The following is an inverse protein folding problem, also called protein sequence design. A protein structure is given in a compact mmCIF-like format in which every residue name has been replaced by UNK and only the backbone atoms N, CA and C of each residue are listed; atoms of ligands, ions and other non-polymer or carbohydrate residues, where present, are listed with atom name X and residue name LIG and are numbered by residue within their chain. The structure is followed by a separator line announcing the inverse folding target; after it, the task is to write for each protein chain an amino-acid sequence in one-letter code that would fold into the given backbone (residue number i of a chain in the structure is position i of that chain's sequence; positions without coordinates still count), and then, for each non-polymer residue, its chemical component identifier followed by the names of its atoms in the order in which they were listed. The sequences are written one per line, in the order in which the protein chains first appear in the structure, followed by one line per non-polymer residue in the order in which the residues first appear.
data_IF_890765093427
#
_entry.id   IF_890765093427
#
_cell.length_a   1.000
_cell.length_b   1.000
_cell.length_c   1.000
_cell.angle_alpha   90.00
_cell.angle_beta   90.00
_cell.angle_gamma   90.00
#
_symmetry.space_group_name_H-M   'P 1'
#
loop_
_entity.id
_entity.type
_entity.pdbx_description
1 polymer ?
#
# COMPACT_ATOMS: atom_id res chain seq x y z
N UNK A 1 -9.11 13.17 9.75
CA UNK A 1 -8.37 11.91 9.58
C UNK A 1 -9.14 10.73 9.65
N UNK A 2 -8.83 9.83 8.56
CA UNK A 2 -9.39 8.19 8.27
C UNK A 2 -8.72 7.16 9.13
N UNK A 3 -9.09 7.07 10.09
CA UNK A 3 -8.27 5.88 11.01
C UNK A 3 -8.40 4.60 10.14
N UNK A 4 -6.83 4.47 10.10
CA UNK A 4 -7.42 2.12 9.75
C UNK A 4 -7.69 1.46 10.85
N UNK A 5 -8.72 1.39 11.68
CA UNK A 5 -8.92 0.98 12.20
C UNK A 5 -9.42 -0.72 12.32
N UNK A 6 -9.64 -1.02 10.67
CA UNK A 6 -10.12 -2.17 10.81
C UNK A 6 -9.43 -2.73 8.95
N UNK A 7 -9.32 -4.10 8.97
CA UNK A 7 -9.63 -4.90 7.82
C UNK A 7 -9.42 -3.98 6.60
N UNK A 8 -10.77 -3.56 6.74
CA UNK A 8 -11.70 -3.08 5.49
C UNK A 8 -10.85 -1.84 5.07
N UNK A 9 -10.83 -0.91 6.47
CA UNK A 9 -10.16 0.30 5.55
C UNK A 9 -8.29 0.13 5.83
N UNK A 10 -7.74 -0.59 5.70
CA UNK A 10 -6.42 -1.01 5.39
C UNK A 10 -6.30 -1.21 3.94
N UNK A 11 -7.00 -1.97 3.98
CA UNK A 11 -7.07 -2.74 2.27
C UNK A 11 -7.69 -1.46 0.92
N UNK A 12 -8.70 -0.81 1.41
CA UNK A 12 -8.97 0.43 0.93
C UNK A 12 -8.03 1.11 0.32
N UNK A 13 -7.50 1.76 1.38
CA UNK A 13 -6.12 2.43 2.02
C UNK A 13 -5.42 2.11 0.76
N UNK A 14 -4.90 1.02 1.42
CA UNK A 14 -3.45 0.30 0.21
C UNK A 14 -3.69 0.23 -1.32
N UNK A 15 -5.61 -0.17 -1.27
CA UNK A 15 -5.64 -0.22 -3.16
C UNK A 15 -5.32 1.34 -3.46
N UNK A 16 -6.08 1.96 -2.52
CA UNK A 16 -5.85 3.59 -3.13
C UNK A 16 -4.82 3.84 -3.16
N UNK A 17 -3.43 3.89 -2.13
CA UNK A 17 -2.08 4.08 -2.18
C UNK A 17 -1.98 3.70 -3.57
N UNK A 18 -1.83 2.09 -3.84
CA UNK A 18 -1.19 1.93 -5.40
C UNK A 18 -1.43 2.88 -6.65
N UNK A 19 -2.82 3.55 -6.49
CA UNK A 19 -3.82 3.31 -7.74
C UNK A 19 -3.08 4.90 -7.54
N UNK A 20 -2.95 5.82 -6.49
CA UNK A 20 -1.94 6.63 -6.41
C UNK A 20 -0.78 6.93 -6.85
N UNK A 21 0.33 5.65 -6.41
CA UNK A 21 1.41 5.83 -7.27
C UNK A 21 1.20 5.71 -8.16
N UNK A 22 0.54 4.74 -9.31
CA UNK A 22 -0.01 4.20 -10.15
C UNK A 22 0.71 5.34 -11.56
N UNK A 23 -0.33 6.53 -10.98
CA UNK A 23 -0.78 7.71 -11.78
C UNK A 23 0.16 8.64 -11.73
N UNK A 24 0.88 9.08 -10.10
CA UNK A 24 2.46 9.44 -10.28
C UNK A 24 3.60 8.96 -10.84
N UNK A 25 3.90 7.34 -10.93
CA UNK A 25 4.42 7.23 -11.70
C UNK A 25 4.44 7.20 -13.04
N UNK A 26 3.38 6.98 -13.98
CA UNK A 26 2.74 7.36 -15.17
C UNK A 26 2.93 8.85 -15.52
N UNK A 27 2.84 9.73 -14.70
CA UNK A 27 3.04 10.74 -14.54
C UNK A 27 4.49 11.55 -14.68
N UNK A 28 5.47 10.45 -14.06
CA UNK A 28 7.02 11.09 -13.74
C UNK A 28 7.43 10.20 -15.10
N UNK A 29 6.72 9.59 -16.06
CA UNK A 29 7.45 8.70 -16.91
C UNK A 29 8.23 7.61 -17.12
N UNK A 30 7.95 6.84 -15.77
CA UNK A 30 8.44 5.56 -15.34
C UNK A 30 7.36 4.49 -15.55
N UNK A 31 6.83 4.04 -16.48
CA UNK A 31 5.61 3.48 -17.14
C UNK A 31 6.17 1.79 -16.43
N UNK A 32 7.27 1.50 -16.25
CA UNK A 32 7.38 -0.29 -15.33
C UNK A 32 7.14 -0.08 -14.04
N UNK A 33 7.33 1.25 -13.21
CA UNK A 33 6.96 1.15 -11.87
C UNK A 33 5.51 1.37 -11.77
N UNK A 34 4.49 1.95 -12.88
CA UNK A 34 3.64 2.20 -12.96
C UNK A 34 2.62 1.02 -12.75
N UNK A 35 3.29 0.24 -13.66
CA UNK A 35 2.55 -1.23 -14.13
C UNK A 35 3.09 -2.00 -12.86
N UNK A 36 4.35 -2.08 -12.32
CA UNK A 36 4.10 -2.51 -10.76
C UNK A 36 3.12 -2.68 -9.67
N UNK A 37 3.52 -1.06 -9.80
CA UNK A 37 1.53 -0.45 -8.96
C UNK A 37 0.43 -0.79 -8.93
N UNK A 38 0.00 -1.18 -10.63
CA UNK A 38 -1.61 -1.54 -10.92
C UNK A 38 -1.46 -3.23 -10.69
N UNK A 39 -0.15 -4.18 -10.66
CA UNK A 39 -0.14 -5.25 -10.16
C UNK A 39 -0.71 -5.65 -9.03
N UNK A 40 -0.21 -4.99 -8.01
CA UNK A 40 -0.32 -4.58 -6.54
C UNK A 40 -1.56 -4.36 -6.22
N UNK A 41 -2.38 -2.98 -6.70
CA UNK A 41 -3.28 -2.87 -6.98
C UNK A 41 -4.69 -3.94 -7.19
N UNK A 42 -4.52 -4.87 -8.24
CA UNK A 42 -4.98 -5.80 -8.50
C UNK A 42 -5.33 -6.89 -7.52
N UNK A 43 -4.02 -7.28 -7.38
CA UNK A 43 -3.47 -8.26 -5.96
C UNK A 43 -4.36 -8.24 -4.90
N UNK A 44 -3.99 -6.42 -4.51
CA UNK A 44 -4.72 -6.39 -2.98
C UNK A 44 -6.50 -6.00 -3.51
N UNK A 45 -7.13 -5.42 -4.52
CA UNK A 45 -8.39 -5.99 -4.83
C UNK A 45 -8.90 -7.35 -4.76
N UNK A 46 -8.02 -8.27 -5.17
CA UNK A 46 -8.55 -9.49 -5.03
C UNK A 46 -8.55 -10.71 -3.85
N UNK A 47 -7.70 -9.91 -2.75
CA UNK A 47 -7.54 -10.28 -1.91
C UNK A 47 -8.64 -9.68 -0.46
N UNK A 48 -9.16 -8.68 -1.20
CA UNK A 48 -9.84 -7.90 -0.40
C UNK A 48 -11.12 -8.45 -0.61
N UNK A 49 -11.55 -8.98 -2.05
CA UNK A 49 -12.67 -9.86 -2.14
C UNK A 49 -13.37 -11.19 -1.80
N UNK A 50 -11.94 -11.94 -2.13
CA UNK A 50 -11.80 -13.25 -0.92
C UNK A 50 -12.02 -13.50 0.07
N UNK A 51 -11.61 -11.94 0.97
CA UNK A 51 -11.19 -12.06 2.30
C UNK A 51 -12.06 -11.62 3.53
N UNK A 52 -12.65 -10.65 2.73
CA UNK A 52 -13.94 -9.76 3.49
C UNK A 52 -14.73 -10.29 4.29
N UNK A 53 -14.98 -11.59 4.43
CA UNK A 53 -15.72 -12.44 5.17
C UNK A 53 -15.12 -13.40 6.29
N UNK A 54 -14.05 -13.11 6.62
CA UNK A 54 -12.82 -13.78 7.53
C UNK A 54 -12.55 -12.79 8.56
N UNK A 55 -12.98 -11.17 8.28
CA UNK A 55 -12.31 -10.79 8.79
C UNK A 55 -13.03 -10.72 10.79
N UNK A 56 -11.94 -10.97 11.48
CA UNK A 56 -12.72 -10.40 12.92
C UNK A 56 -12.48 -9.00 13.78
N UNK A 57 -13.93 -8.55 13.91
CA UNK A 57 -14.00 -7.24 14.06
C UNK A 57 -13.13 -6.52 15.14
N UNK A 58 -11.53 -7.21 15.39
CA UNK A 58 -10.80 -6.22 16.65
C UNK A 58 -10.52 -5.01 15.95
N UNK A 59 -10.51 -3.79 16.27
CA UNK A 59 -10.21 -3.02 16.29
C UNK A 59 -8.70 -3.03 16.11
N UNK A 60 -8.15 -1.99 15.30
CA UNK A 60 -6.67 -1.89 14.59
C UNK A 60 -6.56 -0.57 15.16
N UNK A 61 -5.18 -0.69 16.16
CA UNK A 61 -5.02 0.92 17.32
C UNK A 61 -3.58 1.14 16.30
N UNK A 62 -2.78 2.36 16.53
CA UNK A 62 -1.93 2.82 16.15
C UNK A 62 -1.72 2.21 14.99
N UNK A 63 -2.48 3.01 14.05
CA UNK A 63 -2.16 3.20 12.04
C UNK A 63 -2.99 4.22 12.04
N UNK A 64 -2.79 5.33 11.16
CA UNK A 64 -3.41 6.39 10.35
C UNK A 64 -2.78 6.59 9.36
N UNK A 65 -3.46 6.89 8.13
CA UNK A 65 -3.63 7.56 7.33
C UNK A 65 -2.51 8.74 6.73
N UNK A 66 -2.42 9.70 8.05
CA UNK A 66 -1.34 10.50 7.73
C UNK A 66 -0.25 10.35 7.69
N UNK A 67 0.36 9.15 8.61
CA UNK A 67 1.65 8.51 8.56
C UNK A 67 2.53 8.15 7.34
N UNK A 68 1.82 8.34 6.22
CA UNK A 68 2.24 8.00 5.18
C UNK A 68 1.44 8.88 3.90
N UNK A 69 1.90 10.25 4.32
CA UNK A 69 1.11 10.87 3.23
C UNK A 69 2.66 10.74 2.00
N UNK A 70 1.81 10.52 0.81
CA UNK A 70 3.34 10.68 -0.31
C UNK A 70 2.88 12.37 -0.41
N UNK A 71 4.64 12.35 -1.00
CA UNK A 71 4.48 13.32 -1.87
C UNK A 71 4.57 13.27 -3.34
N UNK A 72 3.73 13.85 -4.04
CA UNK A 72 2.99 13.60 -5.49
C UNK A 72 3.80 14.35 -6.43
N UNK A 73 3.97 15.57 -5.51
CA UNK A 73 4.27 17.02 -6.80
C UNK A 73 6.08 16.99 -7.22
N UNK A 74 6.87 15.95 -6.34
CA UNK A 74 7.88 16.02 -6.91
C UNK A 74 8.05 14.65 -7.95
N UNK A 75 8.53 14.62 -8.88
CA UNK A 75 8.64 13.41 -9.93
C UNK A 75 10.12 13.04 -10.08
N UNK A 76 10.95 13.98 -9.84
CA UNK A 76 12.44 13.01 -9.35
C UNK A 76 12.95 11.59 -9.10
N UNK A 77 13.69 11.03 -9.13
CA UNK A 77 14.00 10.33 -8.70
C UNK A 77 13.95 10.38 -7.56
N UNK A 78 14.66 10.94 -6.81
CA UNK A 78 14.37 11.13 -5.11
C UNK A 78 13.15 11.19 -4.84
N UNK A 79 12.11 11.97 -5.30
CA UNK A 79 10.73 12.02 -5.06
C UNK A 79 9.92 10.52 -5.09
N UNK A 80 10.75 10.21 -6.40
CA UNK A 80 10.06 8.75 -6.61
C UNK A 80 10.51 7.66 -5.68
N UNK A 81 12.07 7.94 -5.04
CA UNK A 81 12.33 6.88 -4.07
C UNK A 81 11.83 7.42 -2.50
N UNK A 82 11.87 8.16 -1.75
CA UNK A 82 10.73 8.78 -1.20
C UNK A 82 9.53 8.19 -1.27
N UNK A 83 8.65 7.93 -2.00
CA UNK A 83 7.46 8.26 -2.52
C UNK A 83 7.33 6.20 -2.22
N UNK A 84 8.23 5.35 -2.78
CA UNK A 84 8.49 4.08 -2.52
C UNK A 84 8.86 3.53 -1.30
N UNK A 85 9.79 4.23 -0.29
CA UNK A 85 9.74 4.03 0.98
C UNK A 85 8.67 4.31 2.17
N UNK A 86 7.75 5.09 1.34
CA UNK A 86 6.65 5.74 2.47
C UNK A 86 5.88 4.49 2.35
N UNK A 87 5.39 3.94 0.89
CA UNK A 87 4.59 3.03 0.57
C UNK A 87 5.23 1.25 1.23
N UNK A 88 6.46 1.51 1.41
CA UNK A 88 7.30 0.08 1.93
C UNK A 88 6.77 0.30 3.96
N UNK A 89 6.64 1.66 4.18
CA UNK A 89 7.09 2.09 5.40
C UNK A 89 4.99 1.69 5.93
N UNK A 90 4.36 2.05 5.30
CA UNK A 90 3.04 1.67 5.16
C UNK A 90 2.93 0.22 5.49
N UNK A 91 3.50 -0.63 4.44
CA UNK A 91 2.80 -2.38 4.61
C UNK A 91 3.44 -3.00 5.40
N UNK A 92 4.70 -2.04 5.97
CA UNK A 92 5.05 -2.95 6.81
C UNK A 92 4.62 -2.83 8.29
N UNK A 93 4.47 -1.76 8.79
CA UNK A 93 3.33 -0.93 9.54
C UNK A 93 2.12 -1.90 9.72
N UNK A 94 1.11 -2.06 8.00
CA UNK A 94 -0.22 -2.81 8.18
C UNK A 94 -0.01 -4.02 8.08
N UNK A 95 1.12 -4.92 7.66
CA UNK A 95 1.30 -6.37 7.64
C UNK A 95 1.31 -7.10 9.04
N UNK A 96 1.53 -6.55 10.40
CA UNK A 96 1.82 -7.40 11.52
C UNK A 96 0.42 -6.56 12.18
N UNK A 97 -0.71 -6.21 11.74
CA UNK A 97 -2.11 -5.93 12.02
C UNK A 97 -3.03 -6.54 11.44
N UNK A 98 -2.83 -7.80 10.68
CA UNK A 98 -3.96 -8.36 9.82
C UNK A 98 -3.63 -9.47 10.30
N UNK A 99 -4.63 -10.33 10.54
CA UNK A 99 -4.62 -11.53 10.87
C UNK A 99 -5.54 -12.66 10.27
N UNK A 100 -5.79 -11.82 8.84
CA UNK A 100 -6.08 -12.80 7.61
C UNK A 100 -4.59 -13.59 7.10
N UNK A 101 -4.26 -14.83 7.13
CA UNK A 101 -3.07 -14.90 6.73
C UNK A 101 -2.81 -14.92 5.29
N UNK A 102 -3.53 -14.88 4.50
CA UNK A 102 -3.00 -14.67 2.57
C UNK A 102 -2.68 -12.79 2.76
N UNK A 103 -3.40 -12.14 3.16
CA UNK A 103 -3.72 -10.58 2.94
C UNK A 103 -2.56 -10.16 3.84
N UNK A 104 -2.25 -10.46 4.50
CA UNK A 104 -1.24 -10.21 5.44
C UNK A 104 0.29 -10.63 4.44
N UNK A 105 0.04 -11.99 3.87
CA UNK A 105 1.36 -11.95 3.20
C UNK A 105 1.46 -11.12 1.63
N UNK A 106 -0.12 -10.81 1.18
CA UNK A 106 0.07 -9.56 0.11
C UNK A 106 0.89 -8.34 0.59
N UNK A 107 0.37 -7.99 2.13
CA UNK A 107 0.86 -6.74 2.48
C UNK A 107 2.54 -6.78 2.56
N UNK A 108 3.16 -8.02 3.44
CA UNK A 108 4.48 -8.37 3.32
C UNK A 108 5.17 -7.91 2.07
N UNK A 109 4.46 -8.79 1.36
CA UNK A 109 5.31 -8.73 -0.23
C UNK A 109 5.04 -7.52 -0.79
N UNK A 110 4.64 -6.65 -0.93
CA UNK A 110 4.40 -4.97 -1.38
C UNK A 110 5.02 -4.45 -0.60
N UNK A 111 5.23 -4.27 0.48
CA UNK A 111 6.61 -3.87 1.59
C UNK A 111 8.22 -4.32 0.93
N UNK A 112 8.11 -5.69 0.58
CA UNK A 112 9.32 -6.08 0.13
C UNK A 112 9.51 -5.43 -1.25
N UNK A 113 8.89 -5.48 -2.53
CA UNK A 113 8.68 -4.53 -3.64
C UNK A 113 9.13 -3.50 -3.65
N UNK A 114 8.36 -2.57 -2.84
CA UNK A 114 8.46 -1.03 -2.79
C UNK A 114 10.08 -0.99 -2.18
N UNK A 115 10.34 -1.68 -0.85
CA UNK A 115 11.93 -1.50 -0.16
C UNK A 115 12.90 -1.96 -1.37
N UNK A 116 12.73 -3.32 -1.98
CA UNK A 116 13.71 -3.24 -3.37
C UNK A 116 13.70 -2.04 -4.74
N UNK A 117 12.26 -1.47 -4.70
CA UNK A 117 12.07 -0.36 -5.29
C UNK A 117 12.88 0.97 -4.83
N UNK A 118 13.61 1.16 -4.10
CA UNK A 118 13.07 2.21 -3.09
C UNK A 118 14.88 2.43 -3.02
N UNK A 119 15.63 1.33 -3.05
CA UNK A 119 17.17 0.83 -3.25
C UNK A 119 17.61 1.59 -4.82
#
# INVERSE_FOLDING_TARGET
MSELNTFGAILTFAIDLETRLRDYYRAAGSDSRAAESDKRRQTLERVRRENITEIKLEPITDLHEADFALNLSDTSEAGQRAAAQTAARFYTAAAPKINVREAQRALERCAKQHSESAG
#
